data_IF_997275431637
#
_entry.id   IF_997275431637
#
_cell.length_a   1.000
_cell.length_b   1.000
_cell.length_c   1.000
_cell.angle_alpha   90.00
_cell.angle_beta   90.00
_cell.angle_gamma   90.00
#
_symmetry.space_group_name_H-M   'P 1'
#
loop_
_entity.id
_entity.type
_entity.pdbx_description
1 polymer ?
#
# COMPACT_ATOMS: atom_id res chain seq x y z
N UNK A 1 6.29 -11.61 0.12
CA UNK A 1 5.17 -12.44 0.36
C UNK A 1 3.74 -11.40 0.38
N UNK A 2 2.72 -12.25 -0.10
CA UNK A 2 1.43 -10.90 -0.46
C UNK A 2 1.18 -10.74 0.74
N UNK A 3 0.52 -9.15 0.46
CA UNK A 3 0.16 -8.07 1.36
C UNK A 3 -1.00 -8.80 1.85
N UNK A 4 -1.66 -8.79 3.31
CA UNK A 4 -2.47 -9.30 4.04
C UNK A 4 -3.54 -8.84 3.14
N UNK A 5 -4.88 -9.97 2.58
CA UNK A 5 -6.10 -9.52 2.02
C UNK A 5 -6.91 -8.30 3.24
N UNK A 6 -6.63 -8.28 4.67
CA UNK A 6 -7.65 -7.82 5.24
C UNK A 6 -6.52 -6.52 6.35
N UNK A 7 -7.20 -5.63 7.13
CA UNK A 7 -5.88 -5.17 8.35
C UNK A 7 -6.49 -6.11 9.35
N UNK A 8 -4.99 -6.28 9.96
CA UNK A 8 -5.14 -6.89 11.00
C UNK A 8 -5.97 -6.54 12.22
N UNK A 9 -6.30 -5.31 12.36
CA UNK A 9 -6.77 -4.47 13.33
C UNK A 9 -8.23 -3.97 12.80
N UNK A 10 -8.15 -3.37 11.94
CA UNK A 10 -9.88 -2.92 11.32
C UNK A 10 -10.77 -3.71 10.22
N UNK A 11 -10.15 -4.93 10.12
CA UNK A 11 -10.41 -5.65 9.29
C UNK A 11 -11.37 -5.45 8.12
N UNK A 12 -10.94 -4.20 7.40
CA UNK A 12 -11.21 -3.32 6.08
C UNK A 12 -10.20 -3.96 4.92
N UNK A 13 -10.88 -4.48 4.09
CA UNK A 13 -9.61 -5.06 2.59
C UNK A 13 -8.92 -3.96 2.60
N UNK A 14 -7.81 -4.34 2.04
CA UNK A 14 -6.75 -4.15 1.80
C UNK A 14 -5.92 -3.90 0.57
N UNK A 15 -5.75 -5.37 0.44
CA UNK A 15 -5.57 -6.01 -1.05
C UNK A 15 -5.75 -5.53 -2.34
N UNK A 16 -7.30 -5.04 -2.94
CA UNK A 16 -7.25 -4.75 -4.27
C UNK A 16 -6.98 -2.92 -3.92
N UNK A 17 -6.89 -2.11 -3.20
CA UNK A 17 -5.90 -0.87 -2.63
C UNK A 17 -4.56 -0.81 -3.16
N UNK A 18 -3.68 -1.86 -2.86
CA UNK A 18 -2.42 -1.83 -2.77
C UNK A 18 -1.63 -2.17 -3.91
N UNK A 19 -2.47 -2.41 -5.31
CA UNK A 19 -1.90 -2.59 -6.37
C UNK A 19 -1.62 -1.33 -6.77
N UNK A 20 -2.34 -0.54 -6.85
CA UNK A 20 -2.86 0.89 -7.04
C UNK A 20 -1.40 2.65 -5.95
N UNK A 21 -2.09 1.53 -5.15
CA UNK A 21 -0.88 2.52 -3.91
C UNK A 21 0.88 2.13 -4.42
N UNK A 22 1.46 1.16 -4.70
CA UNK A 22 2.05 0.50 -5.61
C UNK A 22 2.98 1.23 -6.69
N UNK A 23 2.06 1.50 -7.56
CA UNK A 23 2.21 2.34 -8.75
C UNK A 23 2.61 3.66 -8.58
N UNK A 24 1.69 4.49 -8.05
CA UNK A 24 1.40 6.22 -7.26
C UNK A 24 2.78 6.02 -6.62
N UNK A 25 3.08 5.65 -5.77
CA UNK A 25 4.00 5.75 -4.66
C UNK A 25 5.57 5.54 -5.21
N UNK A 26 5.43 4.41 -5.73
CA UNK A 26 6.83 3.87 -5.99
C UNK A 26 7.14 3.70 -7.86
N UNK A 27 6.42 3.87 -8.92
CA UNK A 27 6.83 4.29 -9.49
C UNK A 27 6.62 6.03 -10.47
N UNK A 28 5.49 6.21 -9.44
CA UNK A 28 5.07 7.61 -9.86
C UNK A 28 5.82 8.96 -8.97
N UNK A 29 6.18 8.72 -8.06
CA UNK A 29 6.81 9.16 -6.81
C UNK A 29 6.10 10.06 -6.24
N UNK A 30 4.32 9.39 -5.76
CA UNK A 30 4.08 10.22 -5.20
C UNK A 30 3.69 10.35 -4.20
N UNK A 31 3.68 11.31 -3.20
CA UNK A 31 3.46 11.41 -1.94
C UNK A 31 2.62 10.39 -1.28
N UNK A 32 2.82 9.76 -0.29
CA UNK A 32 2.28 8.45 0.31
C UNK A 32 1.02 8.64 0.57
N UNK A 33 0.93 10.05 1.77
CA UNK A 33 -0.20 10.30 2.47
C UNK A 33 -1.48 11.10 1.61
N UNK A 34 -1.15 11.57 0.22
CA UNK A 34 -2.14 12.33 -0.83
C UNK A 34 -2.78 10.68 -1.47
N UNK A 35 -1.83 9.77 -1.71
CA UNK A 35 -2.48 8.65 -2.36
C UNK A 35 -3.17 7.98 -1.36
N UNK A 36 -2.63 7.52 -0.12
CA UNK A 36 -3.50 7.06 1.17
C UNK A 36 -5.32 7.92 1.23
N UNK A 37 -4.97 8.70 1.44
CA UNK A 37 -6.12 9.60 1.46
C UNK A 37 -7.05 10.27 0.07
N UNK A 38 -6.47 9.46 -1.11
CA UNK A 38 -7.83 9.46 -2.22
C UNK A 38 -8.22 7.93 -2.38
N UNK A 39 -7.13 7.32 -1.66
CA UNK A 39 -7.86 5.39 -2.15
C UNK A 39 -8.62 4.99 -0.92
N UNK A 40 -8.92 6.14 -0.22
CA UNK A 40 -10.03 6.57 0.59
C UNK A 40 -9.64 5.28 2.13
N UNK A 41 -7.88 5.41 2.53
CA UNK A 41 -7.78 4.93 3.27
C UNK A 41 -7.46 5.74 4.64
N UNK A 42 -8.71 6.14 5.57
CA UNK A 42 -8.80 7.25 6.52
C UNK A 42 -7.94 6.66 7.80
N UNK A 43 -8.22 5.51 8.15
CA UNK A 43 -7.92 5.10 9.76
C UNK A 43 -6.32 4.90 9.71
N UNK A 44 -5.59 5.06 10.80
CA UNK A 44 -3.99 4.83 10.73
C UNK A 44 -3.62 3.14 10.80
N UNK A 45 -4.51 2.80 11.52
CA UNK A 45 -4.72 1.08 11.56
C UNK A 45 -4.34 0.16 10.22
N UNK A 46 -5.69 0.92 9.25
CA UNK A 46 -5.44 0.43 7.81
C UNK A 46 -4.08 0.72 7.64
N UNK A 47 -3.68 2.46 7.37
CA UNK A 47 -2.56 3.16 6.70
C UNK A 47 -0.54 1.83 7.02
N UNK A 48 -1.27 1.67 8.33
CA UNK A 48 0.35 1.14 8.91
C UNK A 48 0.66 -0.12 8.30
N UNK A 49 -0.87 -1.19 7.77
CA UNK A 49 -0.81 -2.41 6.80
C UNK A 49 0.06 -2.45 5.72
N UNK A 50 -0.46 -1.01 5.22
CA UNK A 50 0.18 -1.02 3.96
C UNK A 50 1.89 -0.39 3.79
N UNK A 51 2.15 0.40 4.72
CA UNK A 51 3.39 1.17 5.05
C UNK A 51 4.57 0.62 4.91
N UNK A 52 4.31 -0.31 5.93
CA UNK A 52 4.97 -1.04 6.57
C UNK A 52 5.09 -2.25 5.83
N UNK A 53 4.19 -3.01 4.48
CA UNK A 53 4.35 -3.44 3.52
C UNK A 53 5.94 -3.79 2.80
N UNK A 54 7.08 -4.74 3.10
CA UNK A 54 7.73 -4.67 2.58
C UNK A 54 8.03 -4.95 0.60
N UNK A 55 8.84 -4.01 0.47
CA UNK A 55 8.09 -3.83 -1.26
C UNK A 55 10.06 -3.67 -1.36
N UNK A 56 10.30 -3.49 -2.89
CA UNK A 56 11.83 -3.47 -3.22
C UNK A 56 11.83 -2.97 -4.75
N UNK A 57 12.56 -2.37 -4.90
CA UNK A 57 12.09 -1.73 -6.27
C UNK A 57 13.58 -2.02 -7.26
N UNK A 58 13.15 -3.43 -8.06
CA UNK A 58 14.21 -3.61 -8.76
C UNK A 58 14.10 -3.20 -10.29
N UNK A 59 14.49 -2.83 -10.92
CA UNK A 59 14.64 -2.79 -12.23
C UNK A 59 13.81 -1.34 -12.54
N UNK A 60 13.35 -0.53 -12.53
CA UNK A 60 11.95 -0.03 -11.90
C UNK A 60 10.87 -0.73 -12.22
N UNK A 61 10.78 -1.97 -11.35
CA UNK A 61 9.65 -2.58 -11.25
C UNK A 61 9.56 -2.75 -9.88
N UNK A 62 8.26 -2.70 -9.50
CA UNK A 62 8.30 -2.56 -8.08
C UNK A 62 7.73 -4.36 -7.86
N UNK A 63 8.66 -4.79 -6.69
CA UNK A 63 8.56 -6.45 -6.57
C UNK A 63 8.00 -6.92 -5.20
N UNK A 64 7.32 -7.31 -4.74
CA UNK A 64 7.32 -8.18 -3.64
C UNK A 64 8.32 -9.26 -3.45
N UNK A 65 8.59 -9.28 -2.57
CA UNK A 65 9.33 -10.72 -1.88
C UNK A 65 8.48 -11.88 -1.63
#
# INVERSE_FOLDING_TARGET
MIIPVRCFTCGKVLASLFEEYKKRVYLEGEDAKKVLDELGVRRYCCRRTIISHPVYIKDNEVKEP
#
